data_IF_962156224792
#
_entry.id   IF_962156224792
#
_cell.length_a   1.000
_cell.length_b   1.000
_cell.length_c   1.000
_cell.angle_alpha   90.00
_cell.angle_beta   90.00
_cell.angle_gamma   90.00
#
_symmetry.space_group_name_H-M   'P 1'
#
loop_
_entity.id
_entity.type
_entity.pdbx_description
1 polymer ?
#
# COMPACT_ATOMS: atom_id res chain seq x y z
N UNK A 1 -2.16 13.83 -13.01
CA UNK A 1 -1.04 12.99 -13.44
C UNK A 1 0.01 12.46 -12.76
N UNK A 2 0.21 11.29 -11.92
CA UNK A 2 1.10 10.65 -11.19
C UNK A 2 2.17 9.92 -12.23
N UNK A 3 3.35 10.53 -12.41
CA UNK A 3 4.58 9.74 -13.14
C UNK A 3 5.26 9.05 -11.69
N UNK A 4 4.89 7.60 -11.87
CA UNK A 4 5.77 7.03 -10.86
C UNK A 4 6.92 5.95 -11.90
N UNK A 5 8.15 5.48 -11.83
CA UNK A 5 8.76 4.98 -12.25
C UNK A 5 8.52 5.29 -14.00
N UNK A 6 8.21 3.95 -14.64
CA UNK A 6 7.63 4.01 -16.31
C UNK A 6 6.25 3.94 -16.26
N UNK A 7 5.68 4.60 -15.82
CA UNK A 7 4.35 3.97 -15.17
C UNK A 7 3.42 5.72 -15.38
N UNK A 8 2.33 6.21 -15.90
CA UNK A 8 1.72 7.45 -16.12
C UNK A 8 0.19 6.92 -15.40
N UNK A 9 -0.09 7.14 -14.11
CA UNK A 9 -1.42 6.62 -13.45
C UNK A 9 -1.73 8.47 -12.98
N UNK A 10 -3.79 8.40 -13.53
CA UNK A 10 -4.05 9.19 -13.43
C UNK A 10 -3.92 9.31 -11.68
N UNK A 11 -4.15 10.52 -11.30
CA UNK A 11 -4.13 11.32 -9.87
C UNK A 11 -5.72 11.98 -9.12
N UNK A 12 -6.57 11.40 -8.32
CA UNK A 12 -5.60 10.35 -7.65
C UNK A 12 -6.25 8.86 -7.82
N UNK A 13 -5.39 8.03 -7.50
CA UNK A 13 -5.28 6.95 -8.09
C UNK A 13 -5.53 5.91 -7.14
N UNK A 14 -6.32 5.05 -7.57
CA UNK A 14 -7.02 3.68 -6.99
C UNK A 14 -6.19 2.64 -6.85
N UNK A 15 -5.76 2.35 -5.41
CA UNK A 15 -4.75 0.98 -5.37
C UNK A 15 -5.56 -0.20 -4.84
N UNK A 16 -5.88 -0.96 -5.75
CA UNK A 16 -6.75 -2.61 -5.35
C UNK A 16 -5.65 -3.40 -4.23
N UNK A 17 -6.57 -3.49 -2.99
CA UNK A 17 -5.99 -4.75 -2.13
C UNK A 17 -6.12 -5.93 -2.50
N UNK A 18 -5.36 -6.98 -2.67
CA UNK A 18 -5.14 -7.90 -3.58
C UNK A 18 -4.55 -8.72 -2.53
N UNK A 19 -5.16 -9.32 -1.50
CA UNK A 19 -4.80 -10.59 -0.56
C UNK A 19 -4.81 -11.85 -0.57
N UNK A 20 -3.96 -12.77 -0.76
CA UNK A 20 -3.19 -13.71 -1.06
C UNK A 20 -2.71 -14.83 0.32
N UNK A 21 -4.03 -14.49 1.43
CA UNK A 21 -3.87 -15.30 2.36
C UNK A 21 -4.76 -16.71 2.76
N UNK A 22 -4.28 -17.98 3.12
CA UNK A 22 -4.72 -18.87 3.52
C UNK A 22 -6.34 -18.69 3.73
N UNK A 23 -7.00 -17.82 4.40
CA UNK A 23 -8.07 -17.51 5.44
C UNK A 23 -9.24 -16.75 3.73
N UNK A 24 -8.70 -15.58 3.07
CA UNK A 24 -8.96 -15.18 1.52
C UNK A 24 -9.77 -16.19 0.58
N UNK A 25 -9.26 -17.96 0.45
CA UNK A 25 -9.29 -18.94 -0.53
C UNK A 25 -9.88 -20.26 0.33
N UNK A 26 -10.68 -20.47 1.09
CA UNK A 26 -10.87 -21.34 2.15
C UNK A 26 -11.07 -22.62 1.61
N UNK A 27 -10.92 -23.01 0.54
CA UNK A 27 -11.06 -24.66 -0.72
C UNK A 27 -9.63 -25.11 -1.09
N UNK A 28 -8.95 -25.15 -0.41
CA UNK A 28 -8.21 -26.30 -0.94
C UNK A 28 -7.68 -26.41 -2.28
N UNK A 29 -6.22 -26.02 -2.22
CA UNK A 29 -5.31 -26.68 -3.54
C UNK A 29 -5.06 -25.62 -4.57
N UNK A 30 -3.82 -25.24 -4.63
CA UNK A 30 -3.27 -24.13 -5.41
C UNK A 30 -3.79 -23.57 -6.77
N UNK A 31 -4.12 -24.19 -7.47
CA UNK A 31 -4.28 -23.71 -9.22
C UNK A 31 -5.83 -22.67 -9.22
N UNK A 32 -6.88 -23.18 -8.26
CA UNK A 32 -8.08 -22.47 -8.51
C UNK A 32 -8.08 -21.27 -7.78
N UNK A 33 -7.37 -21.28 -6.82
CA UNK A 33 -6.88 -20.24 -5.84
C UNK A 33 -6.55 -19.16 -7.08
N UNK A 34 -5.19 -19.40 -7.83
CA UNK A 34 -4.40 -18.28 -8.49
C UNK A 34 -5.26 -18.11 -9.58
N UNK A 35 -6.15 -18.85 -9.88
CA UNK A 35 -7.40 -18.44 -11.20
C UNK A 35 -8.47 -17.25 -10.01
N UNK A 36 -8.77 -17.61 -8.81
CA UNK A 36 -9.65 -16.67 -8.25
C UNK A 36 -9.51 -15.14 -8.10
N UNK A 37 -7.27 -15.70 -7.85
CA UNK A 37 -6.90 -13.97 -7.83
C UNK A 37 -6.95 -13.20 -8.87
N UNK A 38 -6.50 -13.99 -9.63
CA UNK A 38 -6.31 -13.29 -11.13
C UNK A 38 -8.37 -12.64 -11.08
N UNK A 39 -8.92 -13.58 -11.41
CA UNK A 39 -10.07 -13.57 -11.60
C UNK A 39 -10.94 -12.20 -10.57
N UNK A 40 -10.20 -11.87 -9.63
CA UNK A 40 -10.46 -10.69 -8.47
C UNK A 40 -9.66 -9.62 -8.82
N UNK A 41 -8.41 -9.44 -9.44
CA UNK A 41 -7.59 -8.34 -9.93
C UNK A 41 -8.26 -7.52 -11.19
N UNK A 42 -8.53 -8.58 -12.40
CA UNK A 42 -9.27 -8.15 -13.44
C UNK A 42 -10.81 -7.58 -13.20
N UNK A 43 -11.47 -7.93 -11.89
CA UNK A 43 -12.58 -6.99 -11.58
C UNK A 43 -12.16 -5.86 -10.99
N UNK A 44 -11.56 -5.85 -9.91
CA UNK A 44 -10.89 -4.71 -9.96
C UNK A 44 -10.48 -3.10 -10.86
N UNK A 45 -9.64 -4.23 -11.68
CA UNK A 45 -9.40 -3.30 -13.07
C UNK A 45 -10.54 -2.93 -13.83
N UNK A 46 -11.66 -3.60 -14.44
CA UNK A 46 -12.66 -3.15 -14.48
C UNK A 46 -13.64 -2.49 -13.84
N UNK A 47 -13.64 -2.22 -12.76
CA UNK A 47 -13.90 -1.20 -11.71
C UNK A 47 -13.52 -0.09 -11.73
N UNK A 48 -11.46 0.12 -12.31
CA UNK A 48 -10.95 1.32 -12.46
C UNK A 48 -10.05 1.71 -11.52
N UNK A 49 -9.53 0.18 -11.52
CA UNK A 49 -8.44 0.33 -10.39
C UNK A 49 -6.91 0.77 -10.83
N UNK A 50 -5.91 1.86 -11.04
CA UNK A 50 -4.91 1.88 -11.36
C UNK A 50 -3.85 1.32 -11.26
N UNK A 51 -4.02 0.86 -9.63
CA UNK A 51 -2.74 0.09 -9.24
C UNK A 51 -3.60 -1.18 -8.30
N UNK A 52 -2.93 -2.63 -8.41
CA UNK A 52 -3.20 -4.01 -7.80
C UNK A 52 -2.32 -3.98 -6.60
N UNK A 53 -2.01 -4.22 -5.91
CA UNK A 53 -1.29 -3.98 -4.62
C UNK A 53 -1.71 -6.02 -3.90
N UNK A 54 -0.37 -6.64 -4.21
CA UNK A 54 -0.55 -8.07 -4.02
C UNK A 54 0.58 -8.59 -2.90
N UNK A 55 -0.41 -9.09 -1.65
CA UNK A 55 0.15 -9.28 -0.59
C UNK A 55 -0.12 -10.47 0.08
N UNK A 56 0.72 -11.67 0.37
CA UNK A 56 0.95 -13.20 0.86
C UNK A 56 0.64 -13.08 2.30
N UNK A 57 1.25 -11.71 2.65
CA UNK A 57 1.61 -12.22 4.20
C UNK A 57 0.56 -11.18 5.22
N UNK A 58 -0.24 -11.76 6.27
CA UNK A 58 -1.08 -10.41 7.04
C UNK A 58 0.08 -10.19 8.06
N UNK A 59 -0.10 -8.16 7.99
CA UNK A 59 0.48 -7.66 8.81
C UNK A 59 -0.48 -7.14 10.11
N UNK A 60 -1.96 -7.93 10.50
CA UNK A 60 -2.73 -7.77 11.42
C UNK A 60 -2.19 -8.17 12.47
N UNK A 61 -2.78 -7.66 13.64
CA UNK A 61 -2.28 -7.74 15.00
C UNK A 61 -2.16 -9.08 15.35
N UNK A 62 -1.11 -9.91 15.76
CA UNK A 62 -1.11 -11.30 16.17
C UNK A 62 -0.86 -12.00 14.54
N UNK A 63 -0.43 -11.40 13.29
CA UNK A 63 -0.02 -12.18 12.63
C UNK A 63 0.61 -13.26 12.96
N UNK A 64 0.73 -14.53 12.17
CA UNK A 64 2.24 -15.27 12.24
C UNK A 64 2.91 -15.40 10.46
N UNK A 65 4.81 -14.67 10.55
CA UNK A 65 5.29 -14.87 9.57
C UNK A 65 5.15 -16.21 9.12
N UNK A 66 4.92 -15.87 7.25
CA UNK A 66 5.34 -17.09 6.66
C UNK A 66 6.83 -17.15 6.30
N UNK A 67 7.18 -17.91 5.70
CA UNK A 67 8.37 -18.45 4.91
C UNK A 67 8.72 -17.80 3.68
N UNK A 68 9.88 -17.12 3.31
CA UNK A 68 9.92 -17.11 2.17
C UNK A 68 9.79 -17.62 1.08
N UNK A 69 9.87 -18.89 1.12
CA UNK A 69 9.37 -19.69 0.09
C UNK A 69 7.75 -19.95 -0.40
N UNK A 70 7.32 -20.16 0.99
CA UNK A 70 5.79 -20.19 1.07
C UNK A 70 4.89 -18.69 0.54
N UNK A 71 5.71 -17.28 1.01
CA UNK A 71 5.13 -16.63 0.30
C UNK A 71 5.20 -16.21 -1.39
N UNK A 72 6.24 -16.46 -1.68
CA UNK A 72 7.05 -16.97 -3.42
C UNK A 72 5.87 -17.88 -4.12
N UNK A 73 5.70 -18.82 -3.41
CA UNK A 73 4.36 -20.31 -3.80
C UNK A 73 3.60 -19.17 -3.90
N UNK A 74 2.72 -18.58 -3.19
CA UNK A 74 1.63 -17.93 -3.00
C UNK A 74 1.36 -16.58 -3.93
N UNK A 75 2.56 -15.88 -4.23
CA UNK A 75 2.74 -14.63 -5.00
C UNK A 75 2.99 -14.90 -6.49
N UNK A 76 3.81 -15.51 -6.82
CA UNK A 76 4.34 -15.57 -8.23
C UNK A 76 3.07 -16.25 -9.24
N UNK A 77 2.75 -16.75 -9.09
CA UNK A 77 1.57 -17.31 -9.68
C UNK A 77 0.63 -16.47 -10.48
N UNK A 78 0.13 -15.87 -8.89
CA UNK A 78 -0.44 -14.81 -9.27
C UNK A 78 -0.71 -13.30 -10.05
N UNK A 79 0.83 -13.01 -9.91
CA UNK A 79 1.50 -12.11 -10.73
C UNK A 79 1.99 -12.52 -12.01
N UNK A 80 2.16 -13.39 -12.34
CA UNK A 80 2.48 -13.86 -13.51
C UNK A 80 0.40 -14.04 -14.95
N UNK A 81 -0.29 -14.99 -13.79
CA UNK A 81 -1.45 -14.91 -14.32
C UNK A 81 -1.96 -13.31 -14.65
N UNK A 82 -1.68 -12.66 -13.98
CA UNK A 82 -2.31 -11.31 -14.61
C UNK A 82 -1.57 -10.42 -15.36
N UNK A 83 -0.42 -10.80 -15.31
CA UNK A 83 0.40 -10.32 -16.78
C UNK A 83 0.23 -10.86 -17.92
N UNK A 84 -0.17 -12.22 -17.84
CA UNK A 84 -0.41 -13.25 -18.83
C UNK A 84 -2.21 -12.31 -19.75
N UNK A 85 -2.63 -11.72 -19.28
CA UNK A 85 -3.93 -10.97 -19.23
C UNK A 85 -4.06 -9.58 -19.39
N UNK A 86 -2.92 -8.72 -18.38
CA UNK A 86 -3.64 -7.16 -18.23
C UNK A 86 -1.80 -6.69 -18.41
N UNK A 87 -1.22 -5.19 -18.55
CA UNK A 87 -0.77 -4.73 -18.35
C UNK A 87 -0.48 -3.63 -16.95
N UNK A 88 -1.88 -3.71 -16.33
CA UNK A 88 -2.11 -3.00 -14.91
C UNK A 88 -0.19 -2.74 -14.09
N UNK A 89 -0.61 -1.73 -13.23
CA UNK A 89 0.60 -1.97 -12.06
C UNK A 89 0.37 -2.53 -11.41
N UNK A 90 1.45 -3.34 -11.24
CA UNK A 90 1.39 -4.54 -9.87
C UNK A 90 2.16 -4.03 -8.51
N UNK A 91 1.73 -3.40 -7.30
CA UNK A 91 2.46 -3.11 -6.44
C UNK A 91 2.59 -4.73 -5.67
N UNK A 92 3.71 -5.20 -5.22
CA UNK A 92 4.04 -5.63 -4.30
C UNK A 92 4.36 -5.69 -3.08
N UNK A 93 3.51 -6.64 -1.96
CA UNK A 93 3.18 -6.04 -0.48
C UNK A 93 4.38 -6.69 -0.21
N UNK A 94 5.45 -6.87 0.67
CA UNK A 94 6.28 -7.83 0.92
C UNK A 94 7.38 -7.12 1.75
N UNK A 95 7.98 -7.70 3.30
CA UNK A 95 9.08 -6.97 3.67
C UNK A 95 10.65 -8.00 3.40
N UNK A 96 10.56 -8.94 2.41
CA UNK A 96 11.42 -9.75 2.14
C UNK A 96 12.54 -9.70 0.90
N UNK A 97 13.39 -8.83 1.07
CA UNK A 97 14.38 -9.26 -0.13
C UNK A 97 14.51 -9.92 -1.12
N UNK A 98 14.42 -10.94 -1.25
CA UNK A 98 14.43 -12.58 -1.67
C UNK A 98 13.24 -12.63 -2.35
N UNK A 99 11.66 -12.63 -1.75
CA UNK A 99 10.62 -12.29 -2.15
C UNK A 99 10.53 -11.49 -3.13
N UNK A 100 11.03 -9.82 -2.78
CA UNK A 100 10.88 -8.43 -3.80
C UNK A 100 11.82 -9.18 -4.90
N UNK A 101 12.83 -9.35 -4.82
CA UNK A 101 13.72 -10.02 -6.21
C UNK A 101 12.65 -10.94 -7.28
N UNK A 102 12.25 -11.91 -6.62
CA UNK A 102 11.38 -12.56 -7.62
C UNK A 102 10.10 -12.30 -8.04
N UNK A 103 9.68 -11.24 -7.02
CA UNK A 103 8.16 -10.81 -7.22
C UNK A 103 8.33 -9.34 -8.51
N UNK A 104 9.17 -8.89 -8.32
CA UNK A 104 9.52 -7.97 -9.68
C UNK A 104 10.02 -8.92 -11.05
N UNK A 105 11.08 -9.91 -10.72
CA UNK A 105 11.26 -10.75 -11.91
C UNK A 105 10.27 -11.19 -12.54
N UNK A 106 9.01 -11.71 -11.93
CA UNK A 106 7.81 -12.13 -12.28
C UNK A 106 6.68 -10.87 -13.09
N UNK A 107 7.54 -9.76 -12.65
CA UNK A 107 6.70 -8.81 -13.94
C UNK A 107 5.74 -7.81 -12.57
N UNK A 108 6.35 -7.64 -11.44
CA UNK A 108 5.75 -6.54 -9.76
C UNK A 108 6.75 -5.42 -10.92
N UNK A 109 5.40 -4.00 -10.50
CA UNK A 109 6.01 -2.69 -10.93
C UNK A 109 6.65 -2.10 -9.80
N UNK A 110 6.27 -2.38 -8.27
CA UNK A 110 6.25 -0.94 -7.77
C UNK A 110 6.62 -1.92 -6.15
N UNK A 111 7.63 -1.86 -5.12
CA UNK A 111 7.49 -2.41 -4.35
C UNK A 111 7.07 -1.42 -3.28
N UNK A 112 6.12 -2.44 -1.91
CA UNK A 112 5.44 -1.94 -1.14
C UNK A 112 5.42 -2.54 0.16
N UNK A 113 6.57 -2.14 1.28
CA UNK A 113 7.14 -2.85 2.21
C UNK A 113 6.65 -1.90 3.55
N UNK A 114 5.77 -2.53 4.30
CA UNK A 114 5.31 -2.07 5.72
C UNK A 114 6.10 -1.88 6.61
N UNK A 115 7.27 -2.59 6.29
CA UNK A 115 8.17 -2.44 7.14
C UNK A 115 9.58 -1.42 6.85
N UNK A 116 9.25 -0.45 5.97
CA UNK A 116 10.14 0.99 5.53
C UNK A 116 11.11 0.29 4.98
N UNK A 117 11.52 -0.77 4.53
CA UNK A 117 12.67 -1.15 3.70
C UNK A 117 14.39 -0.99 4.83
N UNK A 118 13.54 -1.79 6.12
CA UNK A 118 14.62 -2.05 6.92
C UNK A 118 15.90 -2.68 6.73
N UNK A 119 15.25 -3.71 5.76
CA UNK A 119 16.11 -4.90 4.99
C UNK A 119 16.90 -3.96 3.67
N UNK A 120 17.48 -3.55 3.57
CA UNK A 120 18.46 -2.05 2.81
C UNK A 120 18.35 -3.06 1.29
N UNK A 121 18.69 -4.58 1.48
CA UNK A 121 18.72 -5.30 0.22
C UNK A 121 17.02 -5.09 -0.96
N UNK A 122 16.25 -4.57 -0.17
CA UNK A 122 15.25 -4.08 -0.81
C UNK A 122 15.45 -2.58 -1.39
N UNK A 123 16.27 -1.84 -1.37
CA UNK A 123 16.69 -0.36 -1.64
C UNK A 123 17.70 -1.29 -3.51
N UNK A 124 18.30 -2.09 -2.79
CA UNK A 124 19.16 -3.01 -4.37
C UNK A 124 18.36 -3.42 -4.96
N UNK A 125 17.39 -3.85 -4.93
CA UNK A 125 16.59 -4.27 -5.48
C UNK A 125 15.31 -3.47 -6.24
N UNK A 126 14.89 -1.99 -5.95
CA UNK A 126 14.53 -1.79 -6.14
C UNK A 126 15.39 -0.69 -7.42
N UNK A 127 16.68 -0.07 -7.07
CA UNK A 127 18.02 0.10 -7.71
C UNK A 127 18.32 -0.63 -8.96
N UNK A 128 18.32 -1.83 -9.07
CA UNK A 128 18.74 -3.01 -10.00
C UNK A 128 17.69 -2.92 -10.77
N UNK A 129 16.14 -3.10 -10.46
CA UNK A 129 14.73 -3.33 -11.78
C UNK A 129 14.49 -2.11 -11.83
N UNK A 130 15.24 -0.81 -11.34
CA UNK A 130 14.69 0.93 -11.47
C UNK A 130 13.30 0.59 -11.36
N UNK A 131 12.65 0.13 -9.93
CA UNK A 131 11.38 0.19 -9.85
C UNK A 131 11.39 1.00 -8.46
N UNK A 132 9.94 2.11 -8.20
CA UNK A 132 9.74 2.94 -7.43
C UNK A 132 9.06 1.95 -6.20
N UNK A 133 9.30 2.65 -5.24
CA UNK A 133 8.71 1.92 -3.72
C UNK A 133 7.91 2.91 -2.84
N UNK A 134 7.09 1.68 -2.30
CA UNK A 134 6.22 2.57 -1.37
C UNK A 134 7.10 2.84 0.29
N UNK A 135 7.33 3.52 0.62
CA UNK A 135 7.86 3.83 2.10
C UNK A 135 6.62 3.82 3.05
N UNK A 136 6.53 3.02 3.77
CA UNK A 136 5.65 3.39 5.06
C UNK A 136 6.54 3.95 5.88
N UNK A 137 5.87 4.74 7.34
CA UNK A 137 6.18 5.14 8.46
C UNK A 137 5.74 3.96 9.01
N UNK A 138 6.27 3.18 9.82
CA UNK A 138 6.37 2.08 11.01
C UNK A 138 7.53 2.66 11.90
N UNK A 139 7.34 2.86 13.16
CA UNK A 139 7.78 3.02 14.28
C UNK A 139 9.34 2.42 14.73
N UNK A 140 8.46 0.95 14.91
CA UNK A 140 9.06 -0.19 15.05
C UNK A 140 8.89 -1.68 13.98
N UNK A 141 10.13 -2.76 14.06
CA UNK A 141 9.58 -3.74 13.24
C UNK A 141 8.12 -4.05 13.74
N UNK A 142 7.43 -4.38 11.77
CA UNK A 142 6.25 -4.50 12.24
C UNK A 142 5.50 -6.09 12.78
N UNK A 143 6.61 -6.82 13.06
CA UNK A 143 6.56 -7.71 14.08
C UNK A 143 5.94 -7.28 15.68
N UNK A 144 6.47 -6.39 16.07
CA UNK A 144 6.14 -6.19 17.24
C UNK A 144 5.18 -4.28 17.44
N UNK A 145 4.86 -3.63 16.23
CA UNK A 145 4.52 -2.42 16.33
C UNK A 145 3.15 -2.09 16.87
N UNK A 146 2.59 -3.23 17.01
CA UNK A 146 1.29 -3.23 17.57
C UNK A 146 1.12 -2.80 19.01
N UNK A 147 2.53 -3.63 19.51
CA UNK A 147 2.35 -3.96 21.18
C UNK A 147 2.88 -2.49 21.71
N UNK A 148 3.58 -1.52 21.02
CA UNK A 148 3.98 -0.17 21.58
C UNK A 148 3.83 1.04 20.65
N UNK A 149 3.04 1.93 21.37
CA UNK A 149 2.54 3.21 20.60
C UNK A 149 3.87 4.36 20.69
N UNK A 150 3.97 5.22 19.40
CA UNK A 150 4.70 5.81 19.52
C UNK A 150 4.60 6.97 20.60
N UNK A 151 5.59 7.91 21.27
CA UNK A 151 5.61 8.84 22.17
C UNK A 151 5.30 10.34 21.27
N UNK A 152 4.88 11.08 21.73
CA UNK A 152 4.94 12.80 21.34
C UNK A 152 4.39 13.13 20.20
N UNK A 153 4.46 13.88 19.48
CA UNK A 153 4.01 14.26 18.20
C UNK A 153 4.33 13.72 16.74
N UNK A 154 3.58 12.90 16.50
CA UNK A 154 3.66 12.38 15.30
C UNK A 154 4.16 12.82 13.69
N UNK A 155 4.12 14.74 13.64
CA UNK A 155 4.60 14.69 12.85
C UNK A 155 5.72 14.75 11.78
N UNK A 156 6.36 16.06 13.22
CA UNK A 156 7.98 15.63 13.20
C UNK A 156 8.31 14.38 12.74
N UNK A 157 8.42 13.51 13.57
CA UNK A 157 8.65 12.33 13.65
C UNK A 157 8.85 11.55 12.09
N UNK A 158 7.56 11.66 11.43
CA UNK A 158 7.13 10.90 10.08
C UNK A 158 7.77 11.59 9.37
N UNK A 159 8.19 13.11 8.81
CA UNK A 159 8.35 13.78 8.43
C UNK A 159 10.43 13.59 8.60
N UNK A 160 10.29 13.38 9.85
CA UNK A 160 12.40 13.21 9.67
C UNK A 160 12.13 11.75 9.06
N UNK A 161 11.70 10.87 9.80
CA UNK A 161 11.78 9.43 9.07
C UNK A 161 11.74 9.32 7.36
N UNK A 162 10.42 9.97 6.83
CA UNK A 162 10.89 9.73 5.55
C UNK A 162 12.06 10.84 4.73
N UNK A 163 12.44 11.86 5.28
CA UNK A 163 13.94 12.50 4.91
C UNK A 163 14.87 11.59 5.08
N UNK A 164 14.70 10.88 6.01
CA UNK A 164 16.14 9.49 6.18
C UNK A 164 15.99 8.39 5.27
N UNK A 165 14.45 7.93 5.06
CA UNK A 165 14.31 7.22 4.23
C UNK A 165 15.00 7.81 2.79
N UNK A 166 14.41 8.61 1.95
CA UNK A 166 14.77 9.03 0.71
C UNK A 166 15.80 9.86 0.90
N UNK A 167 16.81 9.85 1.59
CA UNK A 167 18.55 10.07 1.85
C UNK A 167 18.76 8.90 1.16
N UNK A 168 18.36 7.73 1.98
CA UNK A 168 18.96 6.31 1.51
C UNK A 168 18.81 5.98 0.45
N UNK A 169 17.23 5.82 0.10
CA UNK A 169 17.14 5.27 -1.44
C UNK A 169 17.75 6.36 -2.53
N UNK A 170 17.67 7.78 -2.46
CA UNK A 170 18.95 8.64 -2.95
C UNK A 170 20.46 8.07 -2.88
N UNK A 171 20.72 7.65 -2.19
CA UNK A 171 22.01 7.02 -2.27
C UNK A 171 22.02 5.61 -3.06
N UNK A 172 20.81 5.01 -3.55
CA UNK A 172 20.99 3.91 -3.80
C UNK A 172 20.55 4.16 -5.57
N UNK A 173 20.39 5.83 -5.63
CA UNK A 173 20.05 6.10 -6.74
C UNK A 173 18.47 5.38 -7.61
N UNK A 174 17.41 5.64 -6.55
CA UNK A 174 16.03 5.76 -6.63
C UNK A 174 15.62 7.41 -6.68
N UNK A 175 15.05 7.54 -7.58
CA UNK A 175 14.83 8.83 -7.73
C UNK A 175 13.79 9.26 -6.70
N UNK A 176 13.89 10.10 -5.93
CA UNK A 176 12.96 11.15 -5.37
C UNK A 176 11.50 10.89 -5.95
N UNK A 177 11.05 11.33 -6.96
CA UNK A 177 9.72 10.81 -7.06
C UNK A 177 9.02 9.42 -7.13
N UNK A 178 9.95 8.49 -7.65
CA UNK A 178 9.98 7.19 -7.48
C UNK A 178 9.37 6.52 -5.99
N UNK A 179 9.51 7.31 -4.96
CA UNK A 179 9.37 7.26 -3.89
C UNK A 179 8.22 7.51 -3.13
N UNK A 180 7.33 6.90 -2.83
CA UNK A 180 6.10 7.21 -2.43
C UNK A 180 5.65 6.87 -0.60
N UNK A 181 5.25 7.92 -0.49
CA UNK A 181 4.70 7.87 1.21
C UNK A 181 3.88 7.86 1.34
N UNK A 182 3.72 6.81 3.02
CA UNK A 182 2.85 6.18 3.42
C UNK A 182 3.05 6.56 5.16
N UNK A 183 2.15 7.06 5.71
CA UNK A 183 2.02 8.10 7.16
C UNK A 183 2.14 6.68 7.82
N UNK A 184 1.52 5.53 7.66
CA UNK A 184 1.04 4.10 8.10
C UNK A 184 0.10 4.41 9.04
N UNK A 185 -0.88 5.09 9.09
CA UNK A 185 -2.23 4.92 9.85
C UNK A 185 -2.93 3.33 10.83
N UNK A 186 -2.55 3.69 11.84
CA UNK A 186 -2.59 2.10 12.36
C UNK A 186 -1.69 1.60 12.70
N UNK A 187 -0.66 1.76 12.61
CA UNK A 187 0.97 1.25 12.66
C UNK A 187 1.51 1.64 14.01
N UNK A 188 1.99 1.20 15.25
CA UNK A 188 2.23 2.01 16.20
C UNK A 188 2.02 3.63 16.48
N UNK A 189 0.89 3.70 16.57
CA UNK A 189 0.28 5.01 16.65
C UNK A 189 -0.98 5.21 17.38
N UNK A 190 -1.40 6.20 18.71
CA UNK A 190 -2.18 6.38 19.17
C UNK A 190 -3.63 6.93 18.52
N UNK A 191 -5.10 6.54 18.90
CA UNK A 191 -6.27 6.92 18.16
C UNK A 191 -5.50 8.43 17.68
N UNK A 192 -5.49 9.49 18.59
CA UNK A 192 -5.33 10.96 18.69
C UNK A 192 -4.31 11.52 17.48
N UNK A 193 -3.18 10.45 17.83
CA UNK A 193 -2.39 10.26 16.76
C UNK A 193 -2.50 10.17 15.41
N UNK A 194 -3.33 8.85 14.73
CA UNK A 194 -3.75 8.84 13.80
C UNK A 194 -5.20 9.56 12.99
N UNK A 195 -5.64 10.34 14.26
CA UNK A 195 -6.87 11.16 13.66
C UNK A 195 -5.85 12.86 13.59
N UNK A 196 -4.80 12.82 13.63
CA UNK A 196 -3.79 14.01 13.60
C UNK A 196 -3.45 14.15 12.77
N UNK A 197 -2.71 12.98 11.97
CA UNK A 197 -1.60 12.29 10.65
C UNK A 197 -3.23 12.70 9.13
N UNK A 198 -4.51 12.13 9.80
CA UNK A 198 -5.24 12.58 8.66
C UNK A 198 -5.68 13.66 8.33
N UNK A 199 -5.58 15.01 9.70
CA UNK A 199 -5.99 16.06 10.03
C UNK A 199 -5.56 16.90 8.74
N UNK A 200 -3.97 16.46 9.48
CA UNK A 200 -2.59 17.51 8.80
C UNK A 200 -2.18 17.00 7.82
N UNK A 201 -2.70 15.65 7.12
CA UNK A 201 -2.16 15.18 5.31
C UNK A 201 -1.08 15.63 4.92
N UNK A 202 -2.10 16.52 4.23
CA UNK A 202 -0.93 17.79 3.62
C UNK A 202 0.33 17.89 3.67
N UNK A 203 0.99 18.22 5.07
CA UNK A 203 1.75 18.41 5.75
C UNK A 203 2.88 17.59 4.97
N UNK A 204 2.51 16.66 5.15
CA UNK A 204 3.81 15.16 4.52
C UNK A 204 3.75 15.02 3.15
N UNK A 205 3.31 15.77 2.59
CA UNK A 205 3.55 15.92 0.95
C UNK A 205 4.94 17.13 0.49
N UNK A 206 6.41 16.30 1.04
CA UNK A 206 7.59 16.70 1.15
C UNK A 206 8.36 16.64 -0.13
N UNK A 207 7.14 17.06 -1.36
CA UNK A 207 7.63 16.92 -2.67
C UNK A 207 7.76 15.12 -3.31
N UNK A 208 7.30 14.25 -2.56
CA UNK A 208 7.10 12.82 -2.82
C UNK A 208 5.46 12.40 -3.30
N UNK A 209 5.02 11.75 -3.80
CA UNK A 209 3.68 10.80 -4.12
C UNK A 209 2.89 10.90 -2.78
N UNK A 210 2.23 10.81 -2.29
CA UNK A 210 1.73 10.69 -0.65
C UNK A 210 0.42 9.32 -0.96
N UNK A 211 0.77 8.77 -0.47
CA UNK A 211 -0.87 7.38 -0.44
C UNK A 211 -0.99 7.09 0.90
N UNK A 212 -2.70 6.97 1.18
CA UNK A 212 -3.50 6.65 2.48
C UNK A 212 -3.50 5.24 2.39
N UNK A 213 -3.58 4.68 3.63
CA UNK A 213 -4.16 3.79 3.83
C UNK A 213 -5.14 3.28 4.65
N UNK A 214 -6.16 3.52 4.64
CA UNK A 214 -7.14 3.84 6.30
C UNK A 214 -8.69 2.63 5.84
N UNK A 215 -8.41 2.17 4.71
CA UNK A 215 -9.56 1.24 4.63
C UNK A 215 -9.85 0.15 5.25
N UNK A 216 -11.30 0.18 6.31
CA UNK A 216 -11.59 -0.60 7.28
C UNK A 216 -10.79 -0.70 8.22
N UNK A 217 -9.90 0.75 8.83
CA UNK A 217 -9.45 0.48 9.90
C UNK A 217 -9.77 1.18 11.09
N UNK A 218 -9.52 0.75 12.23
CA UNK A 218 -10.23 1.22 13.26
C UNK A 218 -10.33 2.67 13.42
N UNK A 219 -9.39 3.20 13.12
CA UNK A 219 -9.10 4.76 13.76
C UNK A 219 -10.74 5.48 12.77
N UNK A 220 -11.15 4.67 11.77
CA UNK A 220 -12.63 4.73 11.01
C UNK A 220 -14.09 5.31 11.85
N UNK A 221 -13.94 3.89 12.67
CA UNK A 221 -14.70 3.70 13.57
C UNK A 221 -14.94 4.57 14.76
N UNK A 222 -13.84 5.61 14.95
CA UNK A 222 -13.75 6.41 15.81
C UNK A 222 -13.80 7.76 15.12
N UNK A 223 -13.49 8.20 13.60
CA UNK A 223 -13.90 9.32 13.26
C UNK A 223 -15.27 9.14 12.86
N UNK A 224 -16.15 8.10 12.75
CA UNK A 224 -17.34 8.12 11.81
C UNK A 224 -18.03 6.91 12.58
N UNK A 225 -18.13 6.93 14.08
CA UNK A 225 -19.01 6.03 15.12
C UNK A 225 -20.38 5.49 14.06
N UNK A 226 -21.02 5.91 13.45
CA UNK A 226 -22.36 5.93 13.16
C UNK A 226 -22.84 5.32 11.69
N UNK A 227 -21.65 5.04 10.86
CA UNK A 227 -21.33 4.85 9.96
C UNK A 227 -20.47 3.43 9.50
N UNK A 228 -20.91 2.87 8.32
CA UNK A 228 -20.39 1.20 8.07
C UNK A 228 -18.99 1.41 7.45
N UNK A 229 -17.85 0.50 7.69
CA UNK A 229 -16.86 0.37 7.51
C UNK A 229 -16.76 1.07 5.93
N UNK A 230 -17.28 0.57 5.13
CA UNK A 230 -17.17 0.81 3.90
C UNK A 230 -17.59 2.04 2.88
N UNK A 231 -18.61 2.76 3.90
CA UNK A 231 -18.59 4.35 3.97
C UNK A 231 -18.04 5.39 4.95
N UNK A 232 -17.21 4.84 6.15
CA UNK A 232 -16.21 5.47 6.59
C UNK A 232 -14.95 5.50 5.61
N UNK A 233 -14.83 4.57 5.20
CA UNK A 233 -13.70 4.28 4.04
C UNK A 233 -13.84 5.32 2.90
N UNK A 234 -14.70 5.51 2.42
CA UNK A 234 -15.30 6.28 1.34
C UNK A 234 -15.12 7.92 1.73
N UNK A 235 -15.52 8.30 2.64
CA UNK A 235 -15.70 9.54 3.05
C UNK A 235 -14.26 9.97 3.40
N UNK A 236 -13.46 9.39 4.47
CA UNK A 236 -12.13 9.23 4.83
C UNK A 236 -10.96 9.35 3.58
N UNK A 237 -11.21 8.55 2.53
CA UNK A 237 -10.31 8.52 1.14
C UNK A 237 -10.63 10.43 0.84
N UNK A 238 -11.88 10.51 0.34
CA UNK A 238 -11.77 11.77 -0.05
C UNK A 238 -11.66 12.69 0.75
N UNK A 239 -11.61 12.69 1.95
CA UNK A 239 -11.12 13.96 2.87
C UNK A 239 -9.27 13.87 2.43
N UNK A 240 -8.41 12.84 2.38
CA UNK A 240 -7.62 12.73 2.18
C UNK A 240 -6.97 13.14 0.96
N UNK A 241 -7.90 12.73 -0.42
CA UNK A 241 -7.59 13.08 -1.34
C UNK A 241 -7.98 14.82 -1.41
N UNK A 242 -8.57 15.48 -0.97
CA UNK A 242 -8.65 17.03 -0.50
C UNK A 242 -7.44 17.48 -0.08
N UNK A 243 -7.00 16.80 0.75
CA UNK A 243 -5.70 17.28 1.57
C UNK A 243 -4.37 16.64 0.80
N UNK A 244 -4.25 16.25 -0.20
CA UNK A 244 -3.60 16.16 -1.25
C UNK A 244 -2.99 14.28 -1.37
N UNK A 245 -3.38 13.66 -0.59
CA UNK A 245 -3.40 12.13 -1.09
C UNK A 245 -3.60 11.96 -2.90
N UNK A 246 -2.55 11.36 -3.55
CA UNK A 246 -2.25 10.93 -4.69
C UNK A 246 -2.77 9.69 -5.19
N UNK A 247 -2.58 8.91 -4.07
CA UNK A 247 -3.04 7.41 -4.00
C UNK A 247 -3.89 7.09 -2.76
N UNK A 248 -4.72 6.05 -2.93
CA UNK A 248 -5.48 5.52 -1.96
C UNK A 248 -5.89 4.05 -2.30
N UNK A 249 -5.24 3.79 -1.08
CA UNK A 249 -5.40 1.85 -0.90
C UNK A 249 -6.64 1.51 -0.59
N UNK A 250 -7.72 0.87 -0.97
CA UNK A 250 -8.75 0.37 -0.93
C UNK A 250 -9.44 -0.98 -1.26
N UNK A 251 -10.09 -1.82 0.06
CA UNK A 251 -10.56 -3.19 -0.35
C UNK A 251 -11.69 -3.23 -1.61
N UNK A 252 -12.54 -1.85 -1.40
CA UNK A 252 -13.68 -1.73 -2.67
C UNK A 252 -13.62 -0.46 -3.58
N UNK A 253 -12.88 -1.52 -4.46
CA UNK A 253 -12.19 -0.47 -5.52
C UNK A 253 -13.56 0.24 -6.24
N UNK A 254 -14.70 -0.18 -6.59
CA UNK A 254 -15.96 -0.03 -7.39
C UNK A 254 -16.44 1.10 -6.44
N UNK A 255 -16.76 1.26 -5.23
CA UNK A 255 -17.72 2.12 -4.29
C UNK A 255 -16.27 3.48 -4.63
N UNK A 256 -15.29 3.14 -4.23
CA UNK A 256 -14.17 4.20 -4.15
C UNK A 256 -14.10 5.28 -5.84
N UNK A 257 -13.67 4.48 -6.85
CA UNK A 257 -14.06 5.05 -7.94
C UNK A 257 -15.10 5.75 -8.18
N UNK A 258 -15.95 5.10 -8.03
CA UNK A 258 -17.86 5.70 -8.11
C UNK A 258 -17.81 6.95 -7.38
N UNK A 259 -17.52 7.01 -6.20
CA UNK A 259 -17.50 8.12 -5.21
C UNK A 259 -16.25 9.19 -5.46
N UNK A 260 -15.45 8.95 -6.12
CA UNK A 260 -14.49 9.71 -6.88
C UNK A 260 -15.27 10.20 -8.48
N UNK A 261 -15.70 9.79 -8.91
CA UNK A 261 -15.99 10.26 -9.70
C UNK A 261 -16.98 11.09 -9.45
N UNK A 262 -18.24 11.04 -8.32
CA UNK A 262 -18.66 11.70 -8.09
C UNK A 262 -18.92 13.25 -7.44
N UNK A 263 -17.19 12.75 -7.02
CA UNK A 263 -16.92 14.37 -5.98
C UNK A 263 -16.36 15.12 -7.07
N UNK A 264 -15.61 14.46 -8.04
CA UNK A 264 -14.98 15.52 -9.29
C UNK A 264 -16.19 16.46 -9.99
N UNK A 265 -17.67 15.71 -10.16
CA UNK A 265 -18.65 16.34 -10.86
C UNK A 265 -19.46 17.55 -10.10
N UNK A 266 -18.56 18.06 -8.38
CA UNK A 266 -19.63 18.46 -7.34
C UNK A 266 -18.41 20.07 -6.50
N UNK A 267 -17.25 19.33 -7.71
CA UNK A 267 -16.50 20.79 -8.08
C UNK A 267 -16.35 21.89 -9.62
#
# INVERSE_FOLDING_TARGET
>A
MLDIGKKHIGSPAVMGILNITPDSFSDGGSHRNVADAVAHAMRMIDDGASIIDIGAESTRPGFLPVSEKEEMDRLLPVIRGIREVSDITISVDTRKSAVAYEAVSAGADILNDVNSFRDERMFECASEFDVPIILMHCPTDVGVVHQNDMVGDPMPQIISFFEEKISIGESYGIKRKDMILDPGVGFGKTMEQNVRILDELGSLKIGNPLLIAVSRKRVLSYLYPDTDRDESTILANLDAISKGADIVRVHDTKRMIDAIKGYRHKQ
#
